data_IF_834947425833
#
_entry.id   IF_834947425833
#
_cell.length_a   1.000
_cell.length_b   1.000
_cell.length_c   1.000
_cell.angle_alpha   90.00
_cell.angle_beta   90.00
_cell.angle_gamma   90.00
#
_symmetry.space_group_name_H-M   'P 1'
#
loop_
_entity.id
_entity.type
_entity.pdbx_description
1 polymer ?
#
# COMPACT_ATOMS: atom_id res chain seq x y z
N UNK A 1 20.69 12.41 45.70
CA UNK A 1 19.27 12.74 45.13
C UNK A 1 18.91 13.08 43.55
N UNK A 2 19.34 14.47 43.30
CA UNK A 2 18.85 14.80 41.75
C UNK A 2 19.36 13.88 40.83
N UNK A 3 20.44 13.50 40.84
CA UNK A 3 21.34 12.45 39.83
C UNK A 3 20.25 11.31 39.35
N UNK A 4 19.67 10.50 40.10
CA UNK A 4 18.78 9.80 40.02
C UNK A 4 17.38 9.82 39.10
N UNK A 5 16.75 11.16 39.60
CA UNK A 5 15.72 11.41 39.05
C UNK A 5 15.85 11.95 37.45
N UNK A 6 17.06 12.71 37.09
CA UNK A 6 17.33 12.80 35.73
C UNK A 6 18.14 11.46 34.59
N UNK A 7 18.20 10.55 35.51
CA UNK A 7 18.47 8.79 34.42
C UNK A 7 17.45 8.34 34.44
N UNK A 8 16.08 8.69 35.12
CA UNK A 8 14.76 8.14 35.02
C UNK A 8 14.02 8.41 34.12
N UNK A 9 14.44 9.56 34.73
CA UNK A 9 13.77 10.37 33.02
C UNK A 9 14.15 9.91 31.87
N UNK A 10 15.93 10.47 31.44
CA UNK A 10 16.30 9.96 30.32
C UNK A 10 15.71 8.32 29.87
N UNK A 11 15.66 7.60 30.77
CA UNK A 11 15.55 6.06 30.62
C UNK A 11 13.55 6.13 29.97
N UNK A 12 12.89 7.04 30.84
CA UNK A 12 11.47 6.99 30.47
C UNK A 12 11.63 7.46 28.96
N UNK A 13 12.43 8.76 28.70
CA UNK A 13 12.27 9.65 27.36
C UNK A 13 12.22 8.41 26.44
N UNK A 14 13.70 7.72 26.39
CA UNK A 14 14.33 6.56 24.99
C UNK A 14 13.27 5.58 24.97
N UNK A 15 12.59 4.92 25.93
CA UNK A 15 11.49 3.91 26.09
C UNK A 15 10.33 4.24 25.03
N UNK A 16 9.87 5.44 25.13
CA UNK A 16 8.72 6.00 24.66
C UNK A 16 9.12 6.10 23.02
N UNK A 17 10.15 6.97 23.06
CA UNK A 17 10.60 6.69 21.35
C UNK A 17 10.60 5.00 20.61
N UNK A 18 11.11 4.21 21.60
CA UNK A 18 11.00 3.22 21.13
C UNK A 18 9.45 2.25 20.68
N UNK A 19 8.80 3.22 21.01
CA UNK A 19 7.45 2.50 20.56
C UNK A 19 7.06 3.21 19.79
N UNK A 20 7.45 4.35 18.91
CA UNK A 20 6.71 5.19 17.47
C UNK A 20 7.50 3.80 16.56
N UNK A 21 6.69 2.47 16.88
CA UNK A 21 7.16 1.52 15.96
C UNK A 21 7.14 2.04 14.87
N UNK A 22 7.37 1.75 13.60
CA UNK A 22 6.91 2.04 12.31
C UNK A 22 6.10 0.83 11.38
N UNK A 23 4.50 1.50 11.90
CA UNK A 23 3.42 0.89 11.12
C UNK A 23 4.09 1.14 9.25
N UNK A 24 4.03 0.25 8.64
CA UNK A 24 5.08 -0.15 7.46
C UNK A 24 3.79 0.51 6.66
N UNK A 25 3.78 1.10 5.87
CA UNK A 25 2.58 2.04 4.47
C UNK A 25 2.05 0.82 4.19
N UNK A 26 2.34 -0.40 4.07
CA UNK A 26 1.60 -1.81 3.55
C UNK A 26 0.95 -1.87 5.02
N UNK A 27 0.66 -1.90 5.84
CA UNK A 27 0.10 -2.56 7.04
C UNK A 27 -1.01 -1.37 7.39
N UNK A 28 -0.74 -0.13 7.40
CA UNK A 28 -1.59 1.35 7.18
C UNK A 28 -2.55 1.17 6.22
N UNK A 29 -2.46 0.88 4.92
CA UNK A 29 -3.01 0.23 3.74
C UNK A 29 -4.13 -0.86 3.89
N UNK A 30 -3.63 -1.73 4.28
CA UNK A 30 -4.41 -3.15 4.85
C UNK A 30 -5.19 -2.47 5.75
N UNK A 31 -5.59 -1.38 6.61
CA UNK A 31 -6.47 -1.77 7.57
C UNK A 31 -8.00 -0.46 7.25
N UNK A 32 -6.92 -0.01 5.99
CA UNK A 32 -7.62 1.21 5.40
C UNK A 32 -8.66 0.41 4.09
N UNK A 33 -8.37 -0.88 4.06
CA UNK A 33 -8.89 -1.91 2.47
C UNK A 33 -10.10 -2.79 3.31
N UNK A 34 -11.13 -2.75 2.85
CA UNK A 34 -12.29 -3.65 3.40
C UNK A 34 -11.79 -5.23 3.37
N UNK A 35 -11.36 -6.15 3.82
CA UNK A 35 -10.16 -7.52 3.36
C UNK A 35 -11.32 -8.67 2.74
N UNK A 36 -12.33 -8.46 2.90
CA UNK A 36 -13.73 -9.56 2.58
C UNK A 36 -14.68 -9.34 1.38
N UNK A 37 -14.39 -7.70 0.36
CA UNK A 37 -14.81 -7.19 -0.26
C UNK A 37 -14.72 -8.07 -1.38
N UNK A 38 -13.00 -8.94 -2.12
CA UNK A 38 -13.05 -9.32 -3.12
C UNK A 38 -13.37 -10.68 -2.95
N UNK A 39 -13.26 -11.34 -1.95
CA UNK A 39 -14.08 -13.13 -1.76
C UNK A 39 -15.18 -13.20 -3.06
N UNK A 40 -16.10 -12.39 -2.99
CA UNK A 40 -17.18 -12.44 -4.12
C UNK A 40 -16.77 -12.05 -5.31
N UNK A 41 -16.02 -11.21 -5.44
CA UNK A 41 -15.44 -11.08 -7.08
C UNK A 41 -15.07 -12.34 -8.20
N UNK A 42 -15.60 -12.49 -9.12
CA UNK A 42 -15.11 -13.36 -9.72
C UNK A 42 -13.48 -12.73 -10.73
N UNK A 43 -12.77 -13.86 -11.78
CA UNK A 43 -11.66 -13.35 -12.19
C UNK A 43 -11.77 -11.93 -13.08
N UNK A 44 -12.71 -11.70 -13.52
CA UNK A 44 -13.00 -10.60 -14.58
C UNK A 44 -13.13 -9.80 -13.71
N UNK A 45 -13.60 -9.14 -12.79
CA UNK A 45 -14.52 -8.67 -11.82
C UNK A 45 -12.58 -8.44 -11.05
N UNK A 46 -12.38 -8.78 -10.45
CA UNK A 46 -11.11 -8.54 -10.01
C UNK A 46 -10.17 -8.17 -10.45
N UNK A 47 -9.40 -8.61 -11.98
CA UNK A 47 -8.88 -8.13 -13.54
C UNK A 47 -9.57 -7.33 -13.53
N UNK A 48 -10.63 -5.98 -13.04
CA UNK A 48 -10.94 -5.32 -13.71
C UNK A 48 -10.83 -3.94 -12.80
N UNK A 49 -11.26 -4.27 -11.61
CA UNK A 49 -10.63 -3.59 -10.10
C UNK A 49 -9.40 -3.13 -10.24
N UNK A 50 -8.67 -4.14 -10.13
CA UNK A 50 -7.12 -4.44 -10.10
C UNK A 50 -6.42 -3.11 -10.93
N UNK A 51 -6.84 -3.11 -12.55
CA UNK A 51 -6.80 -2.59 -13.34
C UNK A 51 -7.06 -1.00 -12.66
N UNK A 52 -8.14 -0.14 -12.72
CA UNK A 52 -9.19 1.04 -11.65
C UNK A 52 -8.15 1.12 -10.86
N UNK A 53 -7.60 0.59 -10.24
CA UNK A 53 -6.63 0.74 -8.75
C UNK A 53 -5.70 1.37 -9.60
N UNK A 54 -4.66 0.10 -10.50
CA UNK A 54 -3.39 0.42 -10.77
C UNK A 54 -3.11 2.22 -11.77
N UNK A 55 -4.50 2.17 -12.53
CA UNK A 55 -4.68 3.51 -12.92
C UNK A 55 -5.04 4.75 -12.18
N UNK A 56 -5.64 4.84 -11.45
CA UNK A 56 -5.80 5.07 -9.56
C UNK A 56 -4.40 5.69 -8.57
N UNK A 57 -3.95 4.95 -9.06
CA UNK A 57 -2.40 5.13 -8.50
C UNK A 57 -1.37 5.35 -9.04
N UNK A 58 -1.36 5.41 -10.17
CA UNK A 58 -0.34 6.15 -11.41
C UNK A 58 -1.24 7.58 -11.24
N UNK A 59 -2.50 7.92 -11.14
CA UNK A 59 -2.96 9.65 -11.35
C UNK A 59 -2.63 10.40 -10.53
N UNK A 60 -2.51 9.47 -8.87
CA UNK A 60 -2.23 10.62 -7.50
C UNK A 60 -0.80 10.35 -7.79
N UNK A 61 0.25 9.58 -8.08
CA UNK A 61 1.62 9.58 -8.59
C UNK A 61 1.90 11.04 -8.98
N UNK A 62 0.99 11.01 -9.79
CA UNK A 62 1.55 11.96 -10.87
C UNK A 62 1.37 13.63 -10.51
N UNK A 63 0.09 13.70 -9.57
CA UNK A 63 0.01 14.58 -8.47
C UNK A 63 0.54 15.04 -7.43
N UNK A 64 1.25 14.05 -6.79
CA UNK A 64 2.35 13.88 -5.62
C UNK A 64 3.52 14.64 -6.59
N UNK A 65 4.12 14.36 -7.87
CA UNK A 65 4.73 14.73 -8.42
C UNK A 65 4.67 16.55 -8.88
N UNK A 66 3.42 16.71 -9.30
CA UNK A 66 3.39 18.22 -9.69
C UNK A 66 3.40 18.55 -8.37
N UNK A 67 2.73 18.32 -6.77
CA UNK A 67 2.95 19.37 -5.74
C UNK A 67 4.41 19.40 -5.32
N UNK A 68 5.39 19.28 -6.04
CA UNK A 68 6.70 19.73 -6.30
C UNK A 68 7.69 18.47 -5.21
N UNK A 69 9.01 18.31 -5.59
CA UNK A 69 10.13 17.57 -4.97
C UNK A 69 10.28 17.91 -3.68
N UNK A 70 10.18 19.46 -3.45
CA UNK A 70 10.92 20.25 -2.32
C UNK A 70 10.19 19.93 -0.97
N UNK A 71 10.96 20.03 0.24
CA UNK A 71 9.94 19.46 1.83
C UNK A 71 8.59 20.16 1.48
N UNK A 72 8.41 21.51 1.21
CA UNK A 72 6.88 21.53 1.28
C UNK A 72 5.97 21.37 0.69
N UNK A 73 6.55 20.84 -0.83
CA UNK A 73 5.24 20.41 -1.97
C UNK A 73 5.37 18.80 -1.62
N UNK A 74 6.22 18.27 -1.14
CA UNK A 74 6.38 16.74 -0.20
C UNK A 74 4.88 16.61 0.68
N UNK A 75 5.22 17.71 1.61
CA UNK A 75 4.32 17.86 3.02
C UNK A 75 3.11 18.09 2.01
N UNK A 76 2.71 19.08 1.64
CA UNK A 76 1.02 19.37 0.73
C UNK A 76 0.78 18.19 -0.06
N UNK A 77 1.81 17.51 -0.78
CA UNK A 77 1.22 15.83 -1.62
C UNK A 77 0.84 15.08 -0.49
N UNK A 78 1.65 14.60 0.35
CA UNK A 78 0.98 14.31 1.46
C UNK A 78 0.04 13.98 2.40
N UNK A 79 -0.15 15.12 2.38
CA UNK A 79 -1.53 16.19 2.90
C UNK A 79 -2.75 15.84 2.33
N UNK A 80 -2.25 15.95 1.17
CA UNK A 80 -3.55 15.93 0.10
C UNK A 80 -3.82 14.34 -0.35
N UNK A 81 -2.96 13.64 -0.18
CA UNK A 81 -2.59 12.20 -1.81
C UNK A 81 -2.53 11.02 -1.19
N UNK A 82 -1.95 11.33 0.40
CA UNK A 82 -1.10 10.43 0.89
C UNK A 82 -2.17 9.05 1.31
N UNK A 83 -3.36 9.53 2.32
CA UNK A 83 -3.85 8.82 2.62
C UNK A 83 -4.73 7.69 1.49
N UNK A 84 -5.25 8.51 0.34
CA UNK A 84 -5.86 7.87 -0.54
C UNK A 84 -4.76 6.50 -1.41
N UNK A 85 -3.46 7.06 -1.69
CA UNK A 85 -2.17 6.24 -1.63
C UNK A 85 -2.42 4.71 -0.96
N UNK A 86 -2.32 5.26 0.25
CA UNK A 86 -2.18 4.23 1.44
C UNK A 86 -3.17 3.18 0.96
N UNK A 87 -4.69 3.83 0.71
CA UNK A 87 -5.76 3.25 0.35
C UNK A 87 -6.11 2.30 -0.32
N UNK A 88 -5.50 3.11 -1.68
CA UNK A 88 -5.11 2.40 -2.89
C UNK A 88 -4.25 0.96 -3.10
N UNK A 89 -2.68 1.19 -2.64
CA UNK A 89 -1.80 -0.08 -2.07
C UNK A 89 -2.53 -0.75 -1.58
N UNK A 90 -3.51 -0.92 -0.24
CA UNK A 90 -4.23 -1.49 0.84
C UNK A 90 -5.18 -2.65 -0.73
N UNK A 91 -6.06 -1.92 -1.57
CA UNK A 91 -7.12 -2.89 -2.10
C UNK A 91 -6.06 -3.72 -2.91
N UNK A 92 -4.79 -3.19 -3.74
CA UNK A 92 -4.27 -3.68 -4.59
C UNK A 92 -3.76 -4.91 -4.13
N UNK A 93 -3.14 -4.80 -2.69
CA UNK A 93 -2.25 -5.74 -1.46
C UNK A 93 -3.90 -7.20 -1.65
N UNK A 94 -4.95 -6.83 -1.09
CA UNK A 94 -6.08 -7.82 -1.15
C UNK A 94 -6.09 -8.55 -2.23
N UNK A 95 -6.39 -7.88 -3.47
CA UNK A 95 -6.81 -8.05 -5.04
C UNK A 95 -5.80 -9.45 -5.02
N UNK A 96 -4.72 -8.95 -5.15
CA UNK A 96 -3.40 -9.76 -5.40
C UNK A 96 -3.73 -10.71 -4.51
N UNK A 97 -4.16 -11.37 -3.14
CA UNK A 97 -4.16 -12.14 -2.32
C UNK A 97 -5.78 -12.97 -2.83
N UNK A 98 -6.71 -12.35 -3.16
CA UNK A 98 -7.45 -13.12 -3.45
C UNK A 98 -6.99 -13.69 -4.66
N UNK A 99 -6.70 -13.00 -5.96
CA UNK A 99 -6.11 -13.59 -6.90
C UNK A 99 -5.11 -14.93 -7.10
N UNK A 100 -4.38 -14.62 -5.87
CA UNK A 100 -3.41 -16.03 -5.79
C UNK A 100 -4.19 -17.11 -5.05
N UNK A 101 -5.62 -17.28 -4.31
CA UNK A 101 -6.38 -18.29 -3.93
C UNK A 101 -7.66 -18.50 -4.71
N UNK A 102 -7.73 -17.79 -5.76
CA UNK A 102 -9.01 -17.81 -6.78
C UNK A 102 -8.08 -18.40 -7.96
N UNK A 103 -6.78 -18.55 -7.83
CA UNK A 103 -5.72 -19.24 -8.85
C UNK A 103 -5.98 -17.50 -10.13
N UNK A 104 -6.63 -16.85 -10.01
CA UNK A 104 -6.92 -15.80 -10.94
C UNK A 104 -5.66 -15.17 -11.61
N UNK A 105 -5.84 -14.74 -13.09
CA UNK A 105 -4.18 -14.05 -13.66
C UNK A 105 -5.14 -12.15 -13.58
N UNK A 106 -4.45 -11.48 -13.21
CA UNK A 106 -4.80 -10.27 -12.77
C UNK A 106 -4.31 -9.15 -13.86
N UNK A 107 -3.48 -9.66 -15.01
CA UNK A 107 -2.96 -9.40 -16.18
C UNK A 107 -3.58 -10.03 -17.31
N UNK A 108 -4.38 -10.69 -17.32
CA UNK A 108 -5.36 -11.20 -18.57
C UNK A 108 -6.54 -10.38 -19.14
N UNK A 109 -6.77 -9.19 -18.17
CA UNK A 109 -7.72 -8.15 -18.52
C UNK A 109 -6.92 -7.03 -19.18
N UNK A 110 -5.90 -7.41 -19.72
CA UNK A 110 -4.69 -5.77 -19.97
C UNK A 110 -3.93 -6.69 -21.41
N UNK A 111 -4.34 -7.07 -22.81
CA UNK A 111 -3.03 -7.32 -23.82
C UNK A 111 -2.07 -7.63 -23.73
N UNK A 112 -1.68 -9.10 -23.49
CA UNK A 112 -0.77 -10.18 -24.53
C UNK A 112 0.85 -10.08 -24.12
N UNK A 113 1.12 -9.54 -22.54
CA UNK A 113 2.42 -9.89 -21.93
C UNK A 113 2.80 -10.93 -21.33
N UNK A 114 1.48 -11.37 -20.31
CA UNK A 114 1.75 -12.36 -19.10
C UNK A 114 1.62 -14.03 -19.58
N UNK A 115 1.14 -14.26 -20.92
CA UNK A 115 1.28 -15.52 -20.90
C UNK A 115 2.69 -15.94 -21.46
N UNK A 116 3.59 -15.07 -21.33
CA UNK A 116 4.97 -15.76 -22.02
C UNK A 116 5.52 -16.55 -20.41
N UNK A 117 5.09 -16.23 -19.66
CA UNK A 117 6.08 -16.72 -18.50
C UNK A 117 5.25 -17.94 -17.59
N UNK A 118 3.95 -18.15 -17.78
CA UNK A 118 3.50 -19.37 -17.41
C UNK A 118 3.96 -20.41 -18.16
N UNK A 119 3.91 -20.40 -19.76
CA UNK A 119 4.36 -21.32 -20.38
C UNK A 119 5.62 -21.88 -20.25
N UNK A 120 6.75 -20.96 -19.70
CA UNK A 120 8.01 -21.16 -19.61
C UNK A 120 8.54 -22.09 -18.19
N UNK A 121 7.27 -22.00 -17.13
CA UNK A 121 7.74 -22.58 -15.94
C UNK A 121 6.59 -24.16 -16.07
N UNK A 122 6.26 -24.90 -17.36
CA UNK A 122 5.41 -26.01 -17.47
C UNK A 122 6.36 -26.86 -17.76
N UNK A 123 7.37 -26.33 -18.91
CA UNK A 123 8.63 -26.82 -19.34
C UNK A 123 9.34 -27.54 -18.26
#
# INVERSE_FOLDING_TARGET
>A
MRSNCALRILVITLAAMALCGCASDEMAGRFLASPDKYMLYNCAELATEARGDANRLRELEALMTKAGVDASGRLVGNMAYGAEILQVRGRMDQQRKTAAEKNCNLSAGGSGVGDRQNEQNRR
#
